data_IF_252958615695
#
_entry.id   IF_252958615695
#
_cell.length_a   1.000
_cell.length_b   1.000
_cell.length_c   1.000
_cell.angle_alpha   90.00
_cell.angle_beta   90.00
_cell.angle_gamma   90.00
#
_symmetry.space_group_name_H-M   'P 1'
#
loop_
_entity.id
_entity.type
_entity.pdbx_description
1 polymer ?
#
# COMPACT_ATOMS: atom_id res chain seq x y z
N UNK A 1 18.56 -47.01 -26.06
CA UNK A 1 18.30 -45.77 -25.30
C UNK A 1 18.72 -44.43 -27.00
N UNK A 2 17.39 -44.29 -27.11
CA UNK A 2 16.83 -43.35 -28.26
C UNK A 2 17.12 -41.96 -27.13
N UNK A 3 17.78 -40.89 -27.71
CA UNK A 3 17.75 -39.74 -27.07
C UNK A 3 16.61 -38.91 -28.02
N UNK A 4 15.49 -38.61 -27.68
CA UNK A 4 14.66 -37.68 -28.91
C UNK A 4 14.68 -36.31 -28.87
N UNK A 5 15.12 -35.34 -29.49
CA UNK A 5 15.49 -33.84 -29.56
C UNK A 5 14.21 -33.16 -30.12
N UNK A 6 13.66 -32.57 -29.21
CA UNK A 6 12.72 -31.93 -29.84
C UNK A 6 13.14 -30.27 -29.45
N UNK A 7 13.65 -29.59 -30.65
CA UNK A 7 13.80 -28.49 -30.49
C UNK A 7 12.27 -27.77 -31.35
N UNK A 8 11.76 -27.40 -30.39
CA UNK A 8 10.50 -26.28 -30.22
C UNK A 8 10.65 -24.80 -30.87
N UNK A 9 11.12 -24.26 -32.14
CA UNK A 9 10.69 -23.27 -32.33
C UNK A 9 9.66 -22.32 -31.65
N UNK A 10 9.62 -21.65 -30.98
CA UNK A 10 8.60 -20.56 -30.34
C UNK A 10 8.53 -19.77 -31.23
N UNK A 11 7.12 -19.41 -32.14
CA UNK A 11 6.18 -18.88 -32.56
C UNK A 11 6.56 -17.13 -32.03
N UNK A 12 7.36 -15.84 -32.84
CA UNK A 12 7.82 -15.19 -32.62
C UNK A 12 6.20 -14.20 -32.37
N UNK A 13 5.74 -13.65 -30.88
CA UNK A 13 4.05 -12.90 -31.07
C UNK A 13 4.32 -12.06 -31.88
N UNK A 14 2.82 -12.18 -33.28
CA UNK A 14 2.93 -10.90 -33.74
C UNK A 14 2.21 -9.69 -33.31
N UNK A 15 2.94 -8.87 -33.58
CA UNK A 15 2.59 -7.70 -32.55
C UNK A 15 1.58 -7.07 -32.92
N UNK A 16 0.67 -7.09 -31.57
CA UNK A 16 -1.01 -6.90 -32.28
C UNK A 16 -0.68 -5.37 -32.33
N UNK A 17 -1.50 -4.79 -33.63
CA UNK A 17 -1.51 -3.16 -34.09
C UNK A 17 -2.40 -2.74 -32.62
N UNK A 18 -1.27 -1.75 -32.34
CA UNK A 18 -1.94 -0.28 -31.96
C UNK A 18 -3.20 0.44 -32.32
N UNK A 19 -4.21 0.08 -31.34
CA UNK A 19 -5.74 0.34 -31.91
C UNK A 19 -5.92 1.99 -31.48
N UNK A 20 -7.00 2.51 -32.23
CA UNK A 20 -7.06 4.16 -31.56
C UNK A 20 -8.57 4.07 -31.11
N UNK A 21 -8.47 3.81 -29.44
CA UNK A 21 -9.87 4.41 -28.76
C UNK A 21 -10.14 6.00 -28.45
N UNK A 22 -11.85 5.68 -28.26
CA UNK A 22 -12.45 6.81 -27.99
C UNK A 22 -12.83 7.04 -26.57
N UNK A 23 -12.37 7.87 -25.54
CA UNK A 23 -12.54 8.30 -24.46
C UNK A 23 -13.23 9.72 -23.55
N UNK A 24 -14.27 9.69 -23.11
CA UNK A 24 -15.26 10.46 -23.43
C UNK A 24 -14.02 11.25 -21.77
N UNK A 25 -14.12 12.61 -22.11
CA UNK A 25 -13.73 13.27 -20.62
C UNK A 25 -14.71 13.36 -19.29
N UNK A 26 -14.14 12.75 -17.73
CA UNK A 26 -14.94 12.96 -17.13
C UNK A 26 -15.18 14.77 -16.48
N UNK A 27 -14.19 15.48 -16.73
CA UNK A 27 -14.53 16.80 -16.63
C UNK A 27 -13.76 17.91 -17.27
N UNK A 28 -13.68 18.91 -17.16
CA UNK A 28 -12.69 19.76 -17.77
C UNK A 28 -11.69 19.73 -16.80
N UNK A 29 -10.66 19.45 -17.99
CA UNK A 29 -8.92 19.06 -17.36
C UNK A 29 -8.15 19.76 -18.33
N UNK A 30 -7.29 20.50 -18.16
CA UNK A 30 -5.93 21.23 -18.88
C UNK A 30 -5.41 20.42 -19.84
N UNK A 31 -4.92 20.82 -20.67
CA UNK A 31 -3.69 20.36 -21.36
C UNK A 31 -2.23 19.98 -20.72
N UNK A 32 -1.82 18.50 -21.23
CA UNK A 32 -0.72 17.43 -20.02
C UNK A 32 -1.44 16.88 -18.95
N UNK A 33 -2.70 16.83 -18.63
CA UNK A 33 -2.77 16.47 -17.35
C UNK A 33 -3.12 14.72 -17.81
N UNK A 34 -2.89 13.81 -16.74
CA UNK A 34 -2.92 12.10 -16.94
C UNK A 34 -4.11 12.01 -15.97
N UNK A 35 -5.02 11.16 -16.82
CA UNK A 35 -6.31 9.99 -16.09
C UNK A 35 -6.06 8.95 -16.61
N UNK A 36 -6.83 8.06 -16.11
CA UNK A 36 -6.89 6.78 -16.10
C UNK A 36 -8.45 6.34 -17.03
N UNK A 37 -8.28 5.57 -17.73
CA UNK A 37 -9.18 5.50 -18.46
C UNK A 37 -9.56 3.51 -18.59
N UNK A 38 -10.32 3.45 -18.66
CA UNK A 38 -10.33 1.42 -18.85
C UNK A 38 -11.27 1.08 -20.39
N UNK A 39 -10.22 -0.11 -20.84
CA UNK A 39 -10.71 -0.66 -22.25
C UNK A 39 -10.68 -2.07 -22.07
N UNK A 40 -11.75 -2.40 -22.48
CA UNK A 40 -11.92 -4.08 -22.13
C UNK A 40 -11.13 -4.37 -21.28
N UNK A 41 -11.42 -3.76 -20.13
CA UNK A 41 -11.11 -4.09 -18.64
C UNK A 41 -9.48 -4.10 -18.64
N UNK A 42 -9.20 -3.80 -19.29
CA UNK A 42 -7.65 -2.45 -18.90
C UNK A 42 -7.60 -1.36 -18.80
N UNK A 43 -7.41 -1.29 -17.53
CA UNK A 43 -6.85 0.38 -17.39
C UNK A 43 -5.25 0.86 -17.92
N UNK A 44 -5.32 2.40 -19.01
CA UNK A 44 -4.34 2.81 -19.58
C UNK A 44 -4.66 4.26 -19.21
N UNK A 45 -3.22 4.70 -19.39
CA UNK A 45 -3.22 6.01 -18.78
C UNK A 45 -3.32 7.00 -20.13
N UNK A 46 -4.17 8.19 -20.07
CA UNK A 46 -4.66 9.07 -20.81
C UNK A 46 -4.03 10.52 -20.83
N UNK A 47 -3.14 11.01 -21.57
CA UNK A 47 -2.90 12.06 -21.48
C UNK A 47 -3.89 13.22 -22.15
N UNK A 48 -4.19 14.05 -21.62
CA UNK A 48 -4.82 15.13 -21.96
C UNK A 48 -4.01 16.08 -23.14
N UNK A 49 -4.53 16.33 -24.59
CA UNK A 49 -4.31 17.19 -25.30
C UNK A 49 -3.94 18.42 -25.04
N UNK A 50 -2.52 19.43 -25.22
CA UNK A 50 -1.96 21.04 -24.93
C UNK A 50 -3.32 21.68 -25.06
N UNK A 51 -4.70 21.67 -25.72
CA UNK A 51 -5.60 22.31 -25.83
C UNK A 51 -6.52 22.26 -24.43
N UNK A 52 -6.16 21.40 -23.56
CA UNK A 52 -7.51 21.01 -22.67
C UNK A 52 -8.14 20.36 -23.41
N UNK A 53 -9.28 19.99 -22.23
CA UNK A 53 -10.74 19.30 -22.77
C UNK A 53 -11.59 19.62 -21.78
N UNK A 54 -13.07 19.53 -22.57
CA UNK A 54 -14.46 20.18 -21.52
C UNK A 54 -15.11 18.25 -21.44
N UNK A 55 -15.87 18.95 -20.38
CA UNK A 55 -16.60 17.62 -19.85
C UNK A 55 -17.55 17.09 -20.51
N UNK A 56 -17.57 15.86 -21.10
CA UNK A 56 -17.82 15.30 -22.09
C UNK A 56 -17.52 15.10 -23.65
N UNK A 57 -16.11 16.07 -23.52
CA UNK A 57 -15.51 16.01 -25.01
C UNK A 57 -14.97 14.09 -25.14
N UNK A 58 -14.95 13.88 -26.44
CA UNK A 58 -14.60 12.51 -26.82
C UNK A 58 -12.93 12.74 -27.68
N UNK A 59 -11.86 12.24 -26.80
CA UNK A 59 -10.33 12.08 -27.28
C UNK A 59 -10.38 10.63 -27.58
N UNK A 60 -9.42 10.48 -28.81
CA UNK A 60 -8.62 9.52 -29.66
C UNK A 60 -7.55 9.46 -28.76
N UNK A 61 -7.16 8.12 -28.22
CA UNK A 61 -6.04 8.08 -27.96
C UNK A 61 -5.29 6.03 -28.34
N UNK A 62 -4.34 6.62 -28.48
CA UNK A 62 -3.50 5.11 -28.67
C UNK A 62 -3.67 3.97 -27.53
N UNK A 63 -4.43 3.00 -27.56
CA UNK A 63 -4.08 1.89 -27.22
C UNK A 63 -3.26 0.75 -27.53
N UNK A 64 -2.33 0.48 -27.00
CA UNK A 64 -1.71 -0.73 -27.24
C UNK A 64 -1.25 -1.82 -25.97
N UNK A 65 -2.70 -2.95 -26.41
CA UNK A 65 -2.32 -3.56 -25.42
C UNK A 65 -1.31 -4.34 -24.75
N UNK A 66 -0.46 -4.56 -25.88
CA UNK A 66 1.04 -4.82 -25.45
C UNK A 66 1.59 -4.20 -24.72
N UNK A 67 2.02 -2.59 -24.79
CA UNK A 67 2.96 -1.55 -24.19
C UNK A 67 1.49 -1.49 -22.82
N UNK A 68 1.76 -1.90 -22.09
CA UNK A 68 1.02 -1.99 -20.82
C UNK A 68 2.65 -1.09 -19.54
N UNK A 69 3.07 -0.25 -20.48
CA UNK A 69 4.28 0.26 -19.43
C UNK A 69 3.81 1.19 -18.60
N UNK A 70 4.38 0.59 -17.61
CA UNK A 70 4.57 2.05 -16.11
C UNK A 70 3.37 2.16 -15.80
N UNK A 71 2.96 1.24 -14.36
CA UNK A 71 1.62 1.32 -13.64
C UNK A 71 0.41 1.19 -14.18
N UNK A 72 -0.12 0.63 -15.02
CA UNK A 72 -1.63 0.40 -14.93
C UNK A 72 -2.07 -0.59 -13.58
N UNK A 73 -2.73 0.06 -13.05
CA UNK A 73 -3.43 -0.39 -11.42
C UNK A 73 -4.41 -1.60 -12.63
N UNK A 74 -4.12 -2.54 -12.76
CA UNK A 74 -4.93 -3.82 -13.52
C UNK A 74 -6.52 -4.36 -12.58
N UNK A 75 -7.05 -3.68 -12.80
CA UNK A 75 -8.55 -3.59 -12.08
C UNK A 75 -8.90 -5.21 -11.97
N UNK A 76 -9.10 -5.75 -10.81
CA UNK A 76 -9.57 -6.77 -10.19
C UNK A 76 -8.64 -7.90 -10.28
N UNK A 77 -7.19 -7.50 -9.65
CA UNK A 77 -5.92 -7.70 -9.49
C UNK A 77 -5.03 -7.37 -8.26
N UNK A 78 -4.52 -7.91 -7.59
CA UNK A 78 -3.72 -7.23 -6.88
C UNK A 78 -2.07 -6.71 -7.69
N UNK A 79 -1.63 -5.24 -7.75
CA UNK A 79 -0.54 -5.00 -8.44
C UNK A 79 0.79 -5.84 -8.35
N UNK A 80 0.93 -6.50 -7.10
CA UNK A 80 1.90 -7.46 -6.84
C UNK A 80 1.36 -8.62 -5.33
N UNK A 81 1.93 -9.73 -5.85
CA UNK A 81 1.99 -10.43 -4.61
C UNK A 81 1.95 -10.23 -3.55
N UNK A 82 1.65 -11.19 -2.29
CA UNK A 82 1.56 -10.64 -1.01
C UNK A 82 2.96 -10.44 -0.45
N UNK A 83 3.74 -11.53 -0.43
CA UNK A 83 5.28 -11.82 -0.18
C UNK A 83 6.10 -10.93 -1.15
N UNK A 84 5.97 -9.98 -2.30
CA UNK A 84 6.42 -9.25 -2.68
C UNK A 84 6.96 -7.81 -2.16
N UNK A 85 6.78 -8.16 -0.71
CA UNK A 85 6.84 -6.82 0.05
C UNK A 85 8.95 -6.20 -0.34
N UNK A 86 10.00 -6.97 -0.63
CA UNK A 86 11.06 -6.26 -0.76
C UNK A 86 11.46 -5.98 -2.55
N UNK A 87 10.00 -5.65 -3.04
CA UNK A 87 10.09 -5.54 -4.56
C UNK A 87 11.31 -4.54 -4.79
N UNK A 88 11.04 -3.22 -4.21
CA UNK A 88 12.05 -2.21 -4.45
C UNK A 88 13.17 -1.93 -3.50
N UNK A 89 13.30 -3.06 -2.23
CA UNK A 89 14.65 -3.41 -2.10
C UNK A 89 14.26 -3.25 -0.07
N UNK A 90 15.14 -4.11 0.70
CA UNK A 90 14.51 -3.78 1.90
C UNK A 90 15.03 -2.71 2.83
N UNK A 91 15.67 -1.30 2.19
CA UNK A 91 15.55 -0.25 2.55
C UNK A 91 14.50 0.48 2.03
N UNK A 92 14.01 -0.05 1.16
CA UNK A 92 12.87 0.92 0.36
C UNK A 92 11.64 1.61 2.01
N UNK A 93 11.02 2.57 1.66
CA UNK A 93 10.54 3.35 2.61
C UNK A 93 9.39 2.57 3.13
N UNK A 94 8.26 2.05 2.02
CA UNK A 94 7.47 1.31 2.25
C UNK A 94 7.52 -0.39 2.82
N UNK A 95 8.65 -0.92 2.95
CA UNK A 95 9.04 -1.94 3.33
C UNK A 95 8.89 -1.63 5.13
N UNK A 96 10.26 -1.05 5.48
CA UNK A 96 10.91 -0.70 6.73
C UNK A 96 9.88 0.07 7.05
N UNK A 97 8.83 0.83 6.60
CA UNK A 97 7.40 1.56 7.45
C UNK A 97 6.72 0.25 7.91
N UNK A 98 6.66 -0.89 6.92
CA UNK A 98 5.74 -1.94 7.08
C UNK A 98 6.15 -2.41 8.72
N UNK A 99 7.24 -3.27 8.53
CA UNK A 99 8.00 -3.59 9.40
C UNK A 99 7.93 -3.34 10.83
N UNK A 100 8.38 -1.84 11.13
CA UNK A 100 8.89 -1.09 12.07
C UNK A 100 7.88 -0.80 12.40
N UNK A 101 6.72 0.30 11.88
CA UNK A 101 5.82 1.40 12.07
C UNK A 101 4.77 1.15 10.82
N UNK A 102 3.93 0.03 11.48
CA UNK A 102 2.95 -0.47 10.46
C UNK A 102 1.81 0.39 10.15
N UNK A 103 1.60 0.83 11.44
CA UNK A 103 0.10 1.44 11.61
C UNK A 103 0.87 2.99 10.82
N UNK A 104 1.85 3.72 11.08
CA UNK A 104 2.47 5.07 10.03
C UNK A 104 2.51 4.45 8.76
N UNK A 105 2.61 3.47 8.05
CA UNK A 105 2.74 3.31 6.77
C UNK A 105 1.26 3.26 6.34
N UNK A 106 0.72 2.21 7.18
CA UNK A 106 -1.45 2.28 7.19
C UNK A 106 -1.94 3.62 7.13
N UNK A 107 -1.25 4.41 8.17
CA UNK A 107 -1.99 6.04 7.94
C UNK A 107 -1.77 6.55 6.18
N UNK A 108 -1.09 6.76 5.62
CA UNK A 108 -0.34 6.83 4.79
C UNK A 108 -1.39 6.42 3.33
N UNK A 109 -1.49 4.98 3.20
CA UNK A 109 -2.85 4.54 2.54
C UNK A 109 -3.94 4.66 3.04
N UNK A 110 -4.31 5.16 4.18
CA UNK A 110 -5.58 5.84 4.63
C UNK A 110 -6.17 7.14 4.16
N UNK A 111 -4.82 8.05 3.68
CA UNK A 111 -4.94 9.00 3.54
C UNK A 111 -5.12 9.47 2.19
N UNK A 112 -4.43 8.43 1.54
CA UNK A 112 -4.33 8.07 -0.19
C UNK A 112 -6.00 7.88 -0.39
N UNK A 113 -6.74 6.77 0.36
CA UNK A 113 -7.88 6.56 -0.07
C UNK A 113 -9.25 7.16 0.88
N UNK A 114 -8.77 8.33 1.06
CA UNK A 114 -9.75 9.61 1.14
C UNK A 114 -10.31 8.84 2.99
N UNK A 115 -9.67 7.99 4.07
CA UNK A 115 -10.17 7.57 4.69
C UNK A 115 -9.78 8.41 6.31
N UNK A 116 -10.77 8.56 7.56
CA UNK A 116 -10.55 9.10 8.60
C UNK A 116 -9.36 7.70 9.84
N UNK A 117 -8.75 8.05 10.24
CA UNK A 117 -7.75 7.04 11.68
C UNK A 117 -8.47 5.70 12.05
N UNK A 118 -10.40 5.74 11.53
CA UNK A 118 -11.16 4.93 11.97
C UNK A 118 -11.04 3.77 10.68
N UNK A 119 -10.74 4.01 9.34
CA UNK A 119 -10.46 2.94 8.61
C UNK A 119 -11.76 3.11 7.93
N UNK A 120 -12.34 4.78 7.86
CA UNK A 120 -14.43 4.78 7.54
C UNK A 120 -13.80 6.22 6.36
N UNK A 121 -14.46 6.10 4.90
CA UNK A 121 -14.34 7.47 4.27
C UNK A 121 -14.96 8.39 4.79
N UNK A 122 -14.40 9.70 4.45
CA UNK A 122 -14.07 11.03 5.67
C UNK A 122 -14.60 11.92 4.83
N UNK A 123 -14.55 13.16 5.25
CA UNK A 123 -14.73 14.61 4.52
C UNK A 123 -12.90 15.01 4.51
N UNK A 124 -12.73 16.01 3.57
CA UNK A 124 -11.09 16.17 3.02
C UNK A 124 -10.91 16.70 4.84
N UNK A 125 -11.38 17.45 5.41
CA UNK A 125 -11.09 17.97 7.13
C UNK A 125 -10.86 16.69 7.98
N UNK A 126 -11.35 15.80 8.02
CA UNK A 126 -11.01 14.72 9.32
C UNK A 126 -9.23 13.81 8.35
N UNK A 127 -9.78 13.58 7.04
CA UNK A 127 -9.21 12.95 6.42
C UNK A 127 -7.12 13.53 6.41
N UNK A 128 -7.06 14.95 6.72
CA UNK A 128 -5.97 15.50 6.71
C UNK A 128 -5.25 15.14 8.11
N UNK A 129 -6.12 14.79 9.11
CA UNK A 129 -5.93 14.23 10.45
C UNK A 129 -5.57 13.14 10.23
N UNK A 130 -5.87 12.08 9.70
CA UNK A 130 -5.51 10.39 9.63
C UNK A 130 -3.90 10.22 10.22
N UNK A 131 -3.09 10.54 9.10
CA UNK A 131 -1.90 10.34 9.15
C UNK A 131 -1.44 11.12 10.43
N UNK A 132 -1.60 12.04 11.14
CA UNK A 132 -1.10 12.38 12.16
C UNK A 132 -1.52 12.04 13.30
N UNK A 133 -3.22 11.10 13.41
CA UNK A 133 -3.41 10.74 14.69
C UNK A 133 -3.08 9.16 14.75
N UNK A 134 -2.42 8.62 13.43
CA UNK A 134 -2.13 7.71 13.56
C UNK A 134 -0.44 7.60 13.81
N UNK A 135 0.38 8.41 13.74
CA UNK A 135 1.90 9.02 14.27
C UNK A 135 1.52 9.06 15.38
N UNK A 136 0.24 9.48 16.31
CA UNK A 136 -0.01 9.62 17.91
C UNK A 136 -0.24 8.68 18.84
N UNK A 137 -0.90 7.85 17.91
CA UNK A 137 -1.09 6.26 18.07
C UNK A 137 0.18 5.51 18.79
N UNK A 138 0.47 5.68 17.58
CA UNK A 138 2.05 4.70 17.37
C UNK A 138 2.98 5.25 18.95
N UNK A 139 3.47 6.70 18.61
CA UNK A 139 4.27 6.72 19.32
C UNK A 139 3.70 6.80 20.45
N UNK A 140 2.45 6.74 21.48
CA UNK A 140 2.10 6.49 22.54
C UNK A 140 2.05 5.55 22.94
N UNK A 141 1.99 4.56 21.64
CA UNK A 141 1.61 3.13 22.21
C UNK A 141 3.40 1.88 22.51
N UNK A 142 3.88 2.92 21.58
CA UNK A 142 5.42 2.64 21.68
C UNK A 142 5.93 2.94 22.95
N UNK A 143 5.78 4.47 23.51
CA UNK A 143 6.18 4.76 24.69
C UNK A 143 5.72 3.85 26.03
N UNK A 144 4.29 4.09 25.83
CA UNK A 144 3.64 3.02 26.92
C UNK A 144 3.74 1.74 27.09
N UNK A 145 4.52 0.97 25.57
CA UNK A 145 5.08 -0.52 25.75
C UNK A 145 6.94 -0.51 26.32
N UNK A 146 7.10 0.62 26.02
CA UNK A 146 8.68 0.56 26.51
C UNK A 146 8.59 0.99 27.90
N UNK A 147 7.93 1.78 28.55
CA UNK A 147 7.63 1.84 30.08
C UNK A 147 6.90 0.80 30.65
N UNK A 148 6.47 -0.32 29.89
CA UNK A 148 5.96 -1.16 31.02
C UNK A 148 6.80 -2.49 30.58
N UNK A 149 7.91 -2.26 30.20
CA UNK A 149 8.79 -4.10 29.39
C UNK A 149 9.23 -3.88 30.52
N UNK A 150 9.16 -5.74 31.37
CA UNK A 150 10.12 -5.79 32.44
C UNK A 150 11.36 -5.63 32.09
N UNK A 151 12.13 -5.77 33.50
CA UNK A 151 13.51 -4.89 33.88
C UNK A 151 13.89 -6.08 33.69
N UNK A 152 15.84 -5.94 33.67
CA UNK A 152 16.52 -7.07 33.72
C UNK A 152 17.32 -6.76 34.94
N UNK A 153 17.34 -7.50 35.62
CA UNK A 153 17.56 -7.10 37.43
C UNK A 153 19.20 -8.20 37.81
N UNK A 154 20.35 -7.90 37.76
CA UNK A 154 21.27 -8.49 37.99
C UNK A 154 21.65 -8.68 39.49
N UNK A 155 20.99 -10.05 39.60
CA UNK A 155 20.96 -10.75 41.25
C UNK A 155 22.76 -10.98 41.49
N UNK A 156 22.81 -10.66 42.64
CA UNK A 156 24.62 -11.40 43.40
C UNK A 156 24.33 -12.00 44.17
N UNK A 157 24.35 -12.99 44.11
CA UNK A 157 24.25 -14.21 45.13
C UNK A 157 25.28 -14.02 45.74
N UNK A 158 24.85 -13.58 47.16
CA UNK A 158 25.87 -13.03 48.67
C UNK A 158 26.73 -14.72 48.68
N UNK A 159 26.43 -15.18 48.12
CA UNK A 159 27.20 -16.50 49.03
C UNK A 159 28.26 -17.03 47.54
N UNK A 160 28.26 -16.58 46.55
CA UNK A 160 28.96 -17.34 45.52
C UNK A 160 29.79 -16.15 44.46
N UNK A 161 29.33 -14.86 44.83
CA UNK A 161 29.98 -13.88 43.94
C UNK A 161 29.65 -13.66 42.57
N UNK A 162 28.42 -14.32 42.45
CA UNK A 162 28.59 -14.87 40.82
C UNK A 162 27.18 -14.07 40.34
N UNK A 163 27.48 -13.40 39.68
CA UNK A 163 25.99 -12.22 39.20
C UNK A 163 25.28 -13.26 38.29
N UNK A 164 24.07 -13.38 38.65
CA UNK A 164 22.97 -14.12 38.03
C UNK A 164 21.87 -13.01 37.36
N UNK A 165 21.79 -13.27 35.90
CA UNK A 165 20.39 -12.21 35.52
C UNK A 165 19.61 -13.14 35.60
N UNK A 166 18.38 -11.73 36.27
CA UNK A 166 17.01 -12.39 36.67
C UNK A 166 16.08 -11.37 35.81
N UNK A 167 15.15 -11.79 34.79
CA UNK A 167 13.96 -11.80 34.30
C UNK A 167 13.09 -10.87 34.95
N UNK A 168 12.80 -10.41 35.57
CA UNK A 168 10.76 -10.07 35.70
C UNK A 168 9.77 -10.60 34.50
N UNK A 169 9.04 -11.22 35.61
CA UNK A 169 7.76 -11.63 34.43
C UNK A 169 7.37 -10.19 34.00
N UNK A 170 6.39 -10.29 32.51
CA UNK A 170 6.37 -9.06 31.91
C UNK A 170 4.64 -8.78 32.81
N UNK A 171 4.42 -7.17 32.93
CA UNK A 171 3.64 -6.98 33.79
C UNK A 171 2.48 -7.33 33.02
N UNK A 172 1.14 -7.90 33.84
CA UNK A 172 -0.20 -7.85 33.31
C UNK A 172 -0.48 -6.67 32.14
N UNK A 173 0.10 -5.44 32.49
CA UNK A 173 -0.49 -4.43 31.83
C UNK A 173 0.36 -4.10 30.58
N UNK A 174 1.40 -4.79 30.10
CA UNK A 174 2.06 -4.69 29.27
C UNK A 174 1.69 -5.91 28.22
N UNK A 175 1.09 -6.80 28.48
CA UNK A 175 0.39 -8.12 27.57
C UNK A 175 -1.22 -7.45 27.15
N UNK A 176 -2.04 -6.78 27.91
CA UNK A 176 -2.93 -5.66 27.52
C UNK A 176 -3.14 -4.67 26.79
N UNK A 177 -1.87 -4.26 26.74
CA UNK A 177 -1.76 -3.20 25.89
C UNK A 177 -1.07 -3.73 24.47
N UNK A 178 -0.11 -4.71 24.51
CA UNK A 178 0.41 -5.84 23.60
C UNK A 178 -1.29 -6.32 22.56
N UNK A 179 -1.96 -6.52 23.66
CA UNK A 179 -3.27 -7.49 22.91
C UNK A 179 -3.99 -6.40 22.14
N UNK A 180 -4.05 -5.17 23.21
CA UNK A 180 -5.08 -4.59 22.49
C UNK A 180 -4.68 -3.72 21.56
N UNK A 181 -3.56 -3.08 21.52
CA UNK A 181 -2.68 -3.00 20.20
C UNK A 181 -2.74 -4.14 19.29
N UNK A 182 -2.74 -5.18 19.00
CA UNK A 182 -2.63 -6.14 17.74
C UNK A 182 -4.30 -5.61 17.30
N UNK A 183 -5.19 -6.55 18.14
CA UNK A 183 -6.94 -5.99 18.01
C UNK A 183 -6.67 -4.99 16.95
N UNK A 184 -6.59 -3.74 17.46
CA UNK A 184 -6.47 -2.62 16.77
C UNK A 184 -5.78 -2.57 15.53
N UNK A 185 -4.57 -2.78 15.27
CA UNK A 185 -3.96 -3.13 14.08
C UNK A 185 -4.51 -4.12 12.97
N UNK A 186 -4.80 -4.90 13.50
CA UNK A 186 -5.91 -6.15 12.84
C UNK A 186 -7.63 -5.66 12.47
N UNK A 187 -7.85 -4.66 12.92
CA UNK A 187 -8.64 -4.21 12.84
C UNK A 187 -8.75 -3.10 11.65
N UNK A 188 -7.68 -2.54 11.65
CA UNK A 188 -7.86 -1.32 10.62
C UNK A 188 -7.35 -1.60 9.49
N UNK A 189 -6.06 -2.75 9.83
CA UNK A 189 -5.67 -3.46 8.35
C UNK A 189 -6.75 -4.07 7.50
N UNK A 190 -7.09 -4.78 7.82
CA UNK A 190 -8.60 -5.82 7.57
C UNK A 190 -9.39 -4.54 6.62
N UNK A 191 -9.76 -3.58 7.27
CA UNK A 191 -10.85 -2.19 6.85
C UNK A 191 -10.20 -1.98 5.75
N UNK A 192 -8.79 -1.14 5.47
CA UNK A 192 -8.20 -0.77 4.77
C UNK A 192 -7.87 -1.63 3.72
N UNK A 193 -7.69 -3.58 3.72
CA UNK A 193 -7.61 -4.06 2.48
C UNK A 193 -8.77 -3.93 2.02
N UNK A 194 -10.02 -4.27 2.59
CA UNK A 194 -10.96 -4.39 2.33
C UNK A 194 -11.46 -3.31 1.06
N UNK A 195 -11.26 -2.59 1.55
CA UNK A 195 -11.75 -1.17 0.81
C UNK A 195 -10.75 -0.99 -0.52
N UNK A 196 -9.75 -1.14 -0.44
CA UNK A 196 -8.96 -1.48 -1.53
C UNK A 196 -9.25 -2.35 -2.50
N UNK A 197 -9.68 -3.55 -2.01
CA UNK A 197 -10.21 -4.41 -2.99
C UNK A 197 -11.55 -3.99 -3.81
N UNK A 198 -12.31 -3.36 -2.62
CA UNK A 198 -13.44 -3.01 -3.44
C UNK A 198 -13.47 -1.79 -4.22
N UNK A 199 -12.34 -0.81 -3.91
CA UNK A 199 -12.03 0.11 -4.75
C UNK A 199 -11.43 -0.11 -6.42
N UNK A 200 -10.85 -1.25 -6.35
CA UNK A 200 -9.88 -1.80 -7.55
C UNK A 200 -10.60 -2.92 -8.05
N UNK A 201 -11.83 -3.49 -7.37
CA UNK A 201 -13.01 -4.45 -7.90
C UNK A 201 -11.92 -5.65 -7.55
N UNK A 202 -11.13 -6.26 -6.79
CA UNK A 202 -10.27 -7.40 -6.79
C UNK A 202 -11.27 -7.99 -5.74
N UNK A 203 -11.42 -9.73 -6.36
CA UNK A 203 -12.13 -10.40 -5.71
C UNK A 203 -11.44 -11.41 -4.55
N UNK A 204 -12.40 -11.69 -4.37
CA UNK A 204 -12.01 -12.79 -2.71
C UNK A 204 -10.73 -14.29 -3.37
N UNK A 205 -9.99 -14.30 -2.71
CA UNK A 205 -9.05 -15.53 -2.84
C UNK A 205 -9.43 -16.46 -2.28
N UNK A 206 -8.76 -17.55 -1.74
CA UNK A 206 -9.31 -18.69 -1.50
C UNK A 206 -9.66 -18.90 -0.46
N UNK A 207 -9.56 -17.90 0.71
CA UNK A 207 -9.99 -17.52 1.89
C UNK A 207 -11.49 -17.18 2.24
N UNK A 208 -12.08 -16.43 0.56
CA UNK A 208 -13.55 -16.14 1.03
C UNK A 208 -13.36 -14.85 1.95
N UNK A 209 -14.40 -14.40 2.66
CA UNK A 209 -14.72 -13.15 3.36
C UNK A 209 -13.61 -12.94 4.71
N UNK A 210 -13.21 -14.40 5.04
CA UNK A 210 -11.34 -14.18 5.89
C UNK A 210 -10.67 -14.02 5.29
N UNK A 211 -10.11 -13.74 4.11
CA UNK A 211 -9.23 -13.51 3.05
C UNK A 211 -8.19 -12.11 4.04
N UNK A 212 -9.15 -11.33 4.33
CA UNK A 212 -8.49 -9.99 4.71
C UNK A 212 -8.13 -10.12 6.12
N UNK A 213 -8.48 -10.87 6.71
CA UNK A 213 -8.17 -11.25 8.35
C UNK A 213 -6.73 -12.08 8.13
N UNK A 214 -7.13 -13.12 7.45
CA UNK A 214 -6.01 -14.36 7.42
C UNK A 214 -4.39 -13.08 6.82
N UNK A 215 -4.72 -12.38 5.95
CA UNK A 215 -3.53 -11.81 5.46
C UNK A 215 -3.02 -11.03 6.92
N UNK A 216 -4.04 -10.05 7.33
CA UNK A 216 -3.35 -9.01 8.24
C UNK A 216 -2.61 -9.74 9.58
N UNK A 217 -3.73 -10.82 10.08
CA UNK A 217 -2.98 -11.44 11.00
C UNK A 217 -1.60 -12.47 10.81
N UNK A 218 -1.50 -13.07 9.56
CA UNK A 218 -0.31 -13.68 9.34
C UNK A 218 0.63 -13.24 8.78
N UNK A 219 0.39 -11.62 7.48
CA UNK A 219 1.82 -11.57 7.25
C UNK A 219 1.21 -10.14 7.04
N UNK A 220 1.03 -9.14 8.37
CA UNK A 220 0.55 -7.82 8.59
C UNK A 220 1.47 -7.30 8.19
N UNK A 221 3.26 -6.91 7.68
CA UNK A 221 3.68 -6.36 6.86
C UNK A 221 3.69 -6.27 6.03
N UNK A 222 3.66 -7.59 5.42
CA UNK A 222 3.32 -7.99 3.96
C UNK A 222 2.14 -7.21 3.12
N UNK A 223 1.09 -7.27 3.97
CA UNK A 223 -0.15 -7.13 3.37
C UNK A 223 0.00 -5.49 3.67
N UNK A 224 0.46 -4.60 4.68
CA UNK A 224 0.23 -3.36 4.18
C UNK A 224 1.27 -2.64 3.14
N UNK A 225 2.47 -3.46 3.24
CA UNK A 225 3.54 -2.84 1.88
C UNK A 225 2.66 -3.60 0.51
N UNK A 226 1.79 -4.29 0.50
CA UNK A 226 1.27 -4.65 -1.05
C UNK A 226 0.06 -3.73 -0.89
N UNK A 227 -0.53 -3.65 0.23
CA UNK A 227 -1.50 -1.71 0.10
C UNK A 227 -1.04 -0.69 -0.61
N UNK A 228 0.20 -0.52 -0.05
CA UNK A 228 1.14 1.15 -0.47
C UNK A 228 0.98 0.84 -1.50
N UNK A 229 1.89 -0.11 -2.46
CA UNK A 229 1.89 -0.45 -3.67
C UNK A 229 0.80 -0.23 -4.46
N UNK A 230 -0.33 -0.64 -3.90
CA UNK A 230 -1.28 -0.63 -4.54
C UNK A 230 -1.85 0.63 -5.02
N UNK A 231 -1.82 1.35 -3.82
CA UNK A 231 -2.54 2.97 -3.70
C UNK A 231 -1.09 4.30 -4.38
N UNK A 232 0.07 3.61 -4.42
CA UNK A 232 0.79 4.63 -5.31
C UNK A 232 1.97 4.33 -6.00
N UNK A 233 2.69 4.34 -6.88
CA UNK A 233 3.47 4.10 -7.72
C UNK A 233 5.02 4.12 -7.48
N UNK A 234 5.33 3.50 -6.91
CA UNK A 234 7.25 3.67 -6.45
C UNK A 234 7.72 3.58 -7.72
N UNK A 235 7.43 3.02 -9.10
CA UNK A 235 8.74 3.09 -10.32
C UNK A 235 8.72 4.41 -10.72
N UNK A 236 7.68 5.53 -10.25
CA UNK A 236 7.46 6.78 -10.63
C UNK A 236 7.74 7.79 -9.76
N UNK A 237 7.20 7.35 -8.23
CA UNK A 237 7.33 8.36 -7.59
C UNK A 237 8.13 8.13 -6.52
N UNK A 238 9.16 8.65 -6.11
CA UNK A 238 10.17 9.11 -4.87
C UNK A 238 8.82 8.15 -3.33
N UNK A 239 9.22 7.71 -2.72
CA UNK A 239 8.65 6.72 -1.59
C UNK A 239 9.52 7.70 -0.52
N UNK A 240 8.37 8.45 0.69
CA UNK A 240 8.95 9.57 1.91
C UNK A 240 8.66 8.79 3.34
N UNK A 241 9.87 9.20 3.94
CA UNK A 241 9.25 8.56 5.53
C UNK A 241 8.14 9.58 6.04
N UNK A 242 7.55 9.22 6.96
CA UNK A 242 6.42 10.36 7.80
C UNK A 242 6.05 11.60 6.78
N UNK A 243 5.80 11.32 5.51
CA UNK A 243 4.81 12.29 5.06
C UNK A 243 3.51 11.82 5.40
N UNK A 244 2.08 12.24 5.01
CA UNK A 244 0.63 12.03 4.98
C UNK A 244 0.13 11.09 3.98
N UNK A 245 1.31 11.05 2.89
CA UNK A 245 0.78 10.13 1.66
C UNK A 245 2.01 9.10 2.00
N UNK A 246 2.90 8.92 2.21
CA UNK A 246 4.28 8.88 2.19
C UNK A 246 5.29 8.73 0.53
N UNK A 247 4.66 9.70 -0.17
CA UNK A 247 5.25 10.09 -1.13
C UNK A 247 6.08 11.34 -1.03
N UNK A 248 7.01 11.82 -1.92
CA UNK A 248 8.18 13.13 -1.53
C UNK A 248 6.69 14.22 -2.55
N UNK A 249 7.17 15.30 -2.09
CA UNK A 249 7.01 16.47 -2.96
C UNK A 249 7.69 16.28 -4.36
N UNK A 250 7.84 15.36 -5.32
CA UNK A 250 8.54 15.06 -6.13
C UNK A 250 7.12 16.44 -7.02
N UNK A 251 8.46 17.50 -7.33
CA UNK A 251 7.69 18.90 -7.64
C UNK A 251 6.42 19.01 -8.62
N UNK A 252 5.08 18.84 -7.87
CA UNK A 252 4.27 18.98 -8.43
C UNK A 252 4.01 20.56 -9.02
N UNK A 253 4.33 20.43 -10.43
CA UNK A 253 3.19 21.42 -11.21
C UNK A 253 2.19 21.58 -10.83
N UNK A 254 2.14 22.56 -10.36
CA UNK A 254 0.76 23.45 -9.39
C UNK A 254 -0.55 23.32 -9.97
N UNK A 255 -0.94 22.10 -9.24
CA UNK A 255 -2.56 21.71 -9.18
C UNK A 255 -3.50 22.97 -8.62
N UNK A 256 -3.51 24.37 -9.60
CA UNK A 256 -4.48 25.22 -9.36
C UNK A 256 -5.79 24.47 -9.70
N UNK A 257 -6.65 24.43 -8.22
CA UNK A 257 -7.82 23.88 -8.38
C UNK A 257 -8.39 25.91 -8.77
N UNK A 258 -9.23 25.34 -10.21
CA UNK A 258 -10.08 26.33 -10.54
C UNK A 258 -11.40 25.32 -11.05
#
# INVERSE_FOLDING_TARGET
>A
MTFENKSSYGAVPVAEAVQIVEVTAPANMQGGFKFDAVHNGILFAVIVPAGGVQEGDIIQVPFDPTNTGTATSVIGRWKDDLFACTRHGICHPSFLNACCCQLVLLGQVMTRLKMNWKAQPAPPEEVKNTFRNMVIVTVVMVITMVMTTPQFDIDIDDEFDNPTIVQEDPSVTYHFLQFTYFVYALYVVMKVRKAVRERDSIPAGKCGNLEDVCCAYFCGCCTVSQMSRQTANYDDEQAAFFTSDGLTVTAQTPVMVV
#
